data_IF_791844094923
#
_entry.id   IF_791844094923
#
_cell.length_a   1.000
_cell.length_b   1.000
_cell.length_c   1.000
_cell.angle_alpha   90.00
_cell.angle_beta   90.00
_cell.angle_gamma   90.00
#
_symmetry.space_group_name_H-M   'P 1'
#
loop_
_entity.id
_entity.type
_entity.pdbx_description
1 polymer ?
#
# COMPACT_ATOMS: atom_id res chain seq x y z
N UNK A 1 -26.68 10.87 1.94
CA UNK A 1 -27.35 10.74 0.41
C UNK A 1 -27.63 9.69 -0.01
N UNK A 2 -28.52 9.47 -0.40
CA UNK A 2 -29.67 8.70 -0.90
C UNK A 2 -29.84 8.05 -2.48
N UNK A 3 -29.38 6.70 -2.71
CA UNK A 3 -29.18 6.30 -3.93
C UNK A 3 -29.38 4.97 -4.04
N UNK A 4 -29.61 4.97 -5.39
CA UNK A 4 -30.51 3.37 -6.17
C UNK A 4 -29.15 2.28 -5.41
N UNK A 5 -29.43 1.16 -5.48
CA UNK A 5 -28.40 -0.34 -5.77
C UNK A 5 -28.16 -0.39 -7.48
N UNK A 6 -27.39 -0.58 -7.86
CA UNK A 6 -27.24 -0.65 -9.18
C UNK A 6 -27.56 -2.42 -9.62
N UNK A 7 -27.21 -2.74 -11.03
CA UNK A 7 -27.82 -4.60 -11.21
C UNK A 7 -26.19 -5.31 -10.82
N UNK A 8 -25.01 -4.74 -10.18
CA UNK A 8 -23.83 -5.48 -9.47
C UNK A 8 -24.42 -6.25 -8.39
N UNK A 9 -25.78 -5.45 -8.04
CA UNK A 9 -26.02 -6.18 -6.52
C UNK A 9 -26.66 -7.57 -6.67
N UNK A 10 -27.19 -8.06 -8.02
CA UNK A 10 -27.64 -9.23 -8.45
C UNK A 10 -26.82 -10.13 -8.00
N UNK A 11 -26.84 -11.41 -7.04
CA UNK A 11 -26.05 -12.16 -6.72
C UNK A 11 -24.84 -11.96 -5.62
N UNK A 12 -25.14 -10.99 -5.20
CA UNK A 12 -24.50 -10.68 -3.90
C UNK A 12 -24.68 -10.86 -2.78
N UNK A 13 -24.63 -10.97 -1.70
CA UNK A 13 -24.26 -11.24 -0.23
C UNK A 13 -25.73 -10.60 0.48
N UNK A 14 -25.63 -9.27 -0.34
CA UNK A 14 -26.62 -8.41 -0.02
C UNK A 14 -28.46 -9.25 0.08
N UNK A 15 -28.39 -9.84 -0.95
CA UNK A 15 -29.81 -10.09 -1.40
C UNK A 15 -30.99 -9.18 -1.01
N UNK A 16 -30.34 -7.81 -2.03
CA UNK A 16 -31.31 -6.86 -2.11
C UNK A 16 -31.58 -6.50 -3.63
N UNK A 17 -32.53 -6.40 -3.86
CA UNK A 17 -32.94 -6.17 -5.43
C UNK A 17 -32.28 -5.15 -5.87
N UNK A 18 -31.76 -4.94 -7.28
CA UNK A 18 -31.61 -3.35 -8.14
C UNK A 18 -32.49 -2.40 -7.97
N UNK A 19 -32.08 -1.21 -7.87
CA UNK A 19 -32.90 -0.38 -7.68
C UNK A 19 -33.47 -0.22 -6.59
N UNK A 20 -33.49 -0.89 -5.30
CA UNK A 20 -33.38 -0.33 -4.10
C UNK A 20 -32.89 0.80 -3.40
N UNK A 21 -33.90 1.91 -2.84
CA UNK A 21 -32.94 2.98 -2.47
C UNK A 21 -32.50 2.40 -1.13
N UNK A 22 -31.07 3.45 -1.08
CA UNK A 22 -30.13 2.90 0.06
C UNK A 22 -29.71 4.36 0.37
N UNK A 23 -29.88 4.98 1.44
CA UNK A 23 -29.14 5.80 2.12
C UNK A 23 -27.35 5.75 2.41
N UNK A 24 -26.78 6.47 2.12
CA UNK A 24 -25.04 5.95 2.65
C UNK A 24 -25.22 7.04 3.55
N UNK A 25 -24.99 6.52 4.43
CA UNK A 25 -24.89 7.01 6.27
C UNK A 25 -23.43 7.15 6.41
N UNK A 26 -21.98 6.89 6.01
CA UNK A 26 -20.89 6.89 6.17
C UNK A 26 -20.03 6.56 5.18
N UNK A 27 -18.33 6.75 4.95
CA UNK A 27 -17.68 5.75 3.63
C UNK A 27 -16.97 4.87 5.38
N UNK A 28 -16.90 3.69 4.74
CA UNK A 28 -15.55 3.26 5.63
C UNK A 28 -13.83 3.67 5.78
N UNK A 29 -13.48 3.90 6.80
CA UNK A 29 -12.00 4.74 7.26
C UNK A 29 -11.62 3.40 7.02
N UNK A 30 -10.12 3.67 6.37
CA UNK A 30 -8.79 2.61 6.03
C UNK A 30 -7.68 3.63 6.27
N UNK A 31 -6.98 2.54 6.96
CA UNK A 31 -5.50 3.43 7.69
C UNK A 31 -4.61 2.74 6.87
N UNK A 32 -3.61 3.77 6.20
CA UNK A 32 -2.36 4.12 5.53
C UNK A 32 -0.97 4.44 6.44
N UNK A 33 -0.21 2.94 6.79
CA UNK A 33 0.95 3.30 7.89
C UNK A 33 2.24 4.20 7.03
N UNK A 34 3.30 4.06 8.15
CA UNK A 34 4.06 4.59 7.63
C UNK A 34 4.69 3.88 6.17
N UNK A 35 4.56 2.77 6.08
CA UNK A 35 5.35 2.13 4.88
C UNK A 35 3.60 1.31 4.19
N UNK A 36 3.99 0.59 3.01
CA UNK A 36 3.11 0.06 2.44
C UNK A 36 1.77 1.31 1.78
N UNK A 37 2.13 2.16 1.90
CA UNK A 37 0.95 3.33 1.52
C UNK A 37 0.47 3.75 0.17
N UNK A 38 1.29 3.13 -1.01
CA UNK A 38 1.06 3.20 -2.56
C UNK A 38 1.04 4.70 -2.77
N UNK A 39 1.59 5.41 -2.00
CA UNK A 39 1.98 6.79 -2.53
C UNK A 39 1.02 8.22 -1.51
N UNK A 40 0.29 7.42 -0.94
CA UNK A 40 -0.49 8.53 0.37
C UNK A 40 0.61 8.77 1.57
N UNK A 41 0.03 9.76 1.97
CA UNK A 41 0.53 10.28 3.23
C UNK A 41 -0.07 9.24 4.30
N UNK A 42 0.68 9.03 5.62
CA UNK A 42 0.24 7.91 6.18
C UNK A 42 -0.54 8.93 7.52
N UNK A 43 -1.37 8.11 7.72
CA UNK A 43 -2.82 8.64 8.36
C UNK A 43 -4.44 7.50 8.12
N UNK A 44 -5.14 8.07 8.54
CA UNK A 44 -6.60 7.45 8.06
C UNK A 44 -7.46 8.43 7.38
N UNK A 45 -7.95 7.09 6.27
CA UNK A 45 -8.35 7.87 4.99
C UNK A 45 -9.86 7.70 4.57
N UNK A 46 -10.83 8.16 4.39
CA UNK A 46 -12.32 7.49 4.04
C UNK A 46 -12.19 7.29 2.64
N UNK A 47 -12.56 6.04 3.00
CA UNK A 47 -12.01 5.20 1.81
C UNK A 47 -13.75 5.28 0.42
N UNK A 48 -13.87 5.31 -0.22
CA UNK A 48 -15.09 5.91 -0.99
C UNK A 48 -15.33 4.49 -1.96
N UNK A 49 -14.82 3.57 -1.40
CA UNK A 49 -14.87 2.31 -2.39
C UNK A 49 -15.75 1.21 -1.94
N UNK A 50 -16.27 1.59 -0.45
CA UNK A 50 -17.11 1.24 0.83
C UNK A 50 -17.72 1.86 1.44
N UNK A 51 -18.86 1.62 1.89
CA UNK A 51 -19.41 2.73 2.30
C UNK A 51 -20.81 1.65 3.21
N UNK A 52 -21.16 2.34 4.21
CA UNK A 52 -21.92 1.85 5.24
C UNK A 52 -23.42 2.48 4.63
N UNK A 53 -24.00 1.50 4.55
CA UNK A 53 -25.69 2.13 3.80
C UNK A 53 -26.96 1.75 4.64
N UNK A 54 -27.96 2.32 4.42
CA UNK A 54 -28.90 2.06 5.56
C UNK A 54 -30.17 1.76 4.47
N UNK A 55 -31.17 0.77 4.17
CA UNK A 55 -32.12 0.92 3.54
C UNK A 55 -33.34 1.45 4.34
N UNK A 56 -34.32 1.56 3.41
CA UNK A 56 -35.69 2.17 4.45
C UNK A 56 -36.27 1.96 5.59
N UNK A 57 -36.33 0.56 5.84
CA UNK A 57 -36.52 -0.85 6.81
C UNK A 57 -35.81 -0.65 7.82
N UNK A 58 -34.80 0.27 7.72
CA UNK A 58 -33.73 0.07 8.46
C UNK A 58 -32.14 -0.82 8.63
N UNK A 59 -32.09 -1.42 7.68
CA UNK A 59 -31.25 -2.74 7.60
C UNK A 59 -29.84 -1.72 7.38
N UNK A 60 -28.56 -2.46 8.08
CA UNK A 60 -27.22 -1.55 7.97
C UNK A 60 -26.44 -2.58 7.51
N UNK A 61 -26.00 -2.20 6.28
CA UNK A 61 -24.86 -2.68 5.61
C UNK A 61 -23.86 -1.93 5.04
N UNK A 62 -22.32 -2.91 5.04
CA UNK A 62 -21.37 -2.23 4.20
C UNK A 62 -21.38 -2.68 2.96
N UNK A 63 -21.44 -1.72 1.75
CA UNK A 63 -21.24 -1.87 0.23
C UNK A 63 -20.10 -1.57 -0.27
N UNK A 64 -19.62 -2.17 -1.47
CA UNK A 64 -18.73 -1.95 -2.36
C UNK A 64 -19.75 -0.45 -3.48
N UNK A 65 -18.22 0.26 -3.85
CA UNK A 65 -18.93 1.20 -4.59
C UNK A 65 -19.31 0.91 -5.54
N UNK A 66 -19.49 0.38 -6.45
CA UNK A 66 -19.75 -0.65 -7.88
C UNK A 66 -21.23 -1.11 -7.39
N UNK A 67 -21.63 -1.12 -6.70
CA UNK A 67 -23.44 -1.95 -5.73
C UNK A 67 -24.03 -0.32 -6.06
N UNK A 68 -23.59 1.02 -6.13
CA UNK A 68 -24.28 1.60 -6.34
C UNK A 68 -24.67 2.33 -7.79
N UNK A 69 -25.22 2.73 -7.65
CA UNK A 69 -25.73 3.59 -9.14
C UNK A 69 -25.59 5.23 -8.78
N UNK A 70 -24.44 5.48 -8.77
CA UNK A 70 -24.44 7.04 -8.79
C UNK A 70 -22.97 7.74 -8.95
N UNK A 71 -23.00 8.33 -10.00
CA UNK A 71 -21.96 8.91 -10.66
C UNK A 71 -20.91 10.09 -9.94
N UNK A 72 -21.89 10.93 -8.96
CA UNK A 72 -21.77 11.94 -8.71
C UNK A 72 -20.50 11.36 -6.46
N UNK A 73 -20.66 10.37 -6.50
CA UNK A 73 -19.71 9.88 -5.62
C UNK A 73 -18.47 10.23 -5.59
N UNK A 74 -17.80 10.30 -4.73
CA UNK A 74 -16.68 11.60 -4.25
C UNK A 74 -15.49 10.13 -5.08
N UNK A 75 -14.90 10.54 -5.16
CA UNK A 75 -13.58 8.87 -6.14
C UNK A 75 -12.47 9.71 -5.22
N UNK A 76 -11.93 11.07 -4.74
CA UNK A 76 -10.76 10.78 -4.03
C UNK A 76 -11.10 11.10 -2.50
N UNK A 77 -10.15 10.04 -1.72
CA UNK A 77 -9.65 9.76 -0.56
C UNK A 77 -9.93 11.21 0.35
N UNK A 78 -10.54 10.79 1.70
CA UNK A 78 -10.80 12.44 2.47
C UNK A 78 -9.70 11.85 3.48
N UNK A 79 -8.66 12.85 4.08
CA UNK A 79 -8.00 12.93 5.53
C UNK A 79 -8.87 12.52 6.25
N UNK A 80 -9.20 11.91 7.32
CA UNK A 80 -9.68 11.70 8.53
C UNK A 80 -8.65 12.07 9.73
N UNK A 81 -7.48 11.33 9.51
CA UNK A 81 -6.28 12.01 10.93
C UNK A 81 -5.01 11.77 10.27
N UNK A 82 -4.15 12.49 10.13
CA UNK A 82 -2.85 12.16 10.30
C UNK A 82 -2.00 11.39 11.13
N UNK A 83 -0.97 10.87 10.11
CA UNK A 83 -0.35 10.15 11.13
C UNK A 83 0.35 10.46 13.34
N UNK A 84 0.77 11.74 12.71
CA UNK A 84 0.99 12.51 14.34
C UNK A 84 -0.22 12.89 14.93
N UNK A 85 -1.08 12.53 14.60
CA UNK A 85 -2.51 12.39 15.54
C UNK A 85 -2.77 11.15 16.13
N UNK A 86 -2.29 10.24 15.75
CA UNK A 86 -2.66 8.46 16.05
C UNK A 86 -2.16 8.60 17.53
N UNK A 87 -2.36 7.92 18.04
CA UNK A 87 -2.04 6.96 19.26
C UNK A 87 0.02 6.66 19.33
N UNK A 88 0.46 6.69 19.96
CA UNK A 88 1.93 6.37 20.10
C UNK A 88 1.62 4.49 19.99
N UNK A 89 2.14 4.07 18.75
CA UNK A 89 2.31 2.36 18.43
C UNK A 89 3.84 2.35 19.07
N UNK A 90 3.64 0.93 19.87
CA UNK A 90 4.90 0.36 20.78
C UNK A 90 5.89 0.11 19.52
N UNK A 91 5.51 -0.43 18.08
CA UNK A 91 6.89 -0.88 16.83
C UNK A 91 6.18 0.33 15.72
N UNK A 92 6.83 -0.13 14.87
CA UNK A 92 6.61 0.98 13.29
C UNK A 92 6.86 -0.50 12.52
N UNK A 93 6.39 -0.05 11.32
CA UNK A 93 6.78 -0.90 9.90
C UNK A 93 8.48 -0.94 9.82
N UNK A 94 8.63 -2.33 9.46
CA UNK A 94 9.86 -2.72 8.98
C UNK A 94 11.30 -3.03 10.90
N UNK A 95 10.35 -2.99 11.86
CA UNK A 95 10.79 -3.13 12.78
C UNK A 95 11.20 -4.88 12.36
N UNK A 96 12.02 -5.30 13.59
CA UNK A 96 12.92 -7.00 13.33
C UNK A 96 12.03 -7.14 15.01
N UNK A 97 11.18 -7.75 14.93
CA UNK A 97 10.91 -8.72 16.63
C UNK A 97 10.58 -10.03 16.44
N UNK A 98 10.94 -10.59 18.16
CA UNK A 98 10.73 -11.80 17.97
C UNK A 98 8.97 -12.00 18.32
N UNK A 99 8.18 -13.35 17.57
CA UNK A 99 6.68 -13.33 17.36
C UNK A 99 6.98 -14.96 17.05
N UNK A 100 5.69 -15.13 16.69
CA UNK A 100 4.98 -16.63 16.42
C UNK A 100 5.50 -17.72 17.12
N UNK A 101 5.88 -18.07 17.96
CA UNK A 101 6.60 -18.97 18.86
C UNK A 101 7.76 -18.79 19.07
N UNK A 102 8.46 -17.48 18.87
CA UNK A 102 9.83 -17.47 19.01
C UNK A 102 10.81 -17.39 17.98
N UNK A 103 9.76 -16.89 16.47
CA UNK A 103 10.48 -16.52 15.55
C UNK A 103 11.28 -15.03 15.20
N UNK A 104 12.28 -14.81 14.29
CA UNK A 104 12.45 -13.83 14.15
C UNK A 104 11.47 -13.10 13.02
N UNK A 105 10.86 -11.63 13.22
CA UNK A 105 9.93 -11.53 11.73
C UNK A 105 10.38 -10.29 11.95
N UNK A 106 9.61 -9.49 10.70
CA UNK A 106 9.58 -8.18 10.48
C UNK A 106 8.44 -8.04 10.80
N UNK A 107 7.65 -6.35 10.78
CA UNK A 107 6.48 -5.94 10.78
C UNK A 107 6.15 -5.42 9.39
N UNK A 108 5.52 -5.96 9.12
CA UNK A 108 5.13 -5.83 7.35
C UNK A 108 4.21 -4.38 7.63
N UNK A 109 2.57 -4.72 8.20
CA UNK A 109 2.11 -3.47 7.95
C UNK A 109 1.29 -3.31 10.08
N UNK A 110 0.76 -2.36 9.98
CA UNK A 110 0.61 -1.87 10.95
C UNK A 110 -1.07 -1.55 10.91
N UNK A 111 -2.30 -1.78 11.47
CA UNK A 111 -3.16 -1.23 11.28
C UNK A 111 -3.76 -0.11 12.46
N UNK A 112 -3.43 1.14 11.94
CA UNK A 112 -3.38 2.12 12.70
C UNK A 112 -5.04 2.48 13.07
N UNK A 113 -6.14 2.18 12.14
CA UNK A 113 -7.14 1.97 12.42
C UNK A 113 -7.72 1.44 13.32
N UNK A 114 -7.34 0.14 13.88
CA UNK A 114 -7.54 -0.32 14.82
C UNK A 114 -7.29 0.82 16.42
N UNK A 115 -5.94 1.12 16.10
CA UNK A 115 -5.41 2.03 17.34
C UNK A 115 -6.34 2.91 17.55
N UNK A 116 -6.71 3.78 16.30
CA UNK A 116 -7.56 4.51 16.55
C UNK A 116 -9.23 4.73 17.11
N UNK A 117 -9.57 3.87 16.41
CA UNK A 117 -10.85 3.31 17.23
C UNK A 117 -10.90 3.02 18.41
N UNK A 118 -10.32 2.23 18.99
CA UNK A 118 -9.84 2.00 19.92
C UNK A 118 -9.88 3.38 21.28
N UNK A 119 -9.01 4.36 20.75
CA UNK A 119 -8.84 5.70 21.22
C UNK A 119 -10.26 6.75 21.22
N UNK A 120 -11.38 6.33 19.88
CA UNK A 120 -12.25 7.04 20.09
C UNK A 120 -13.43 6.50 20.66
N UNK A 121 -13.40 4.87 21.32
CA UNK A 121 -14.17 4.55 22.48
C UNK A 121 -15.20 3.87 20.87
N UNK A 122 -14.91 3.77 19.46
CA UNK A 122 -15.56 3.33 17.75
C UNK A 122 -15.45 1.44 19.11
N UNK A 123 -16.45 0.76 18.51
CA UNK A 123 -16.93 -0.62 18.32
C UNK A 123 -15.37 -1.62 18.06
N UNK A 124 -14.90 -1.89 18.92
CA UNK A 124 -13.91 -3.11 18.80
C UNK A 124 -14.57 -4.29 18.91
N UNK A 125 -14.56 -5.06 17.65
CA UNK A 125 -15.37 -6.74 17.73
C UNK A 125 -13.81 -7.59 18.78
N UNK A 126 -12.93 -6.95 19.63
CA UNK A 126 -11.98 -7.27 20.37
C UNK A 126 -11.36 -8.21 19.99
N UNK A 127 -10.97 -8.74 18.53
CA UNK A 127 -10.08 -9.44 17.77
C UNK A 127 -8.92 -9.05 17.05
N UNK A 128 -9.11 -7.88 16.86
CA UNK A 128 -8.20 -7.31 15.36
C UNK A 128 -6.71 -7.29 16.64
N UNK A 129 -5.75 -8.19 16.09
CA UNK A 129 -4.21 -8.27 16.06
C UNK A 129 -3.41 -7.28 15.14
N UNK A 130 -3.43 -6.19 15.49
CA UNK A 130 -3.30 -4.72 14.80
C UNK A 130 -1.68 -4.95 14.01
N UNK A 131 -1.26 -5.88 14.27
CA UNK A 131 0.15 -5.87 13.59
C UNK A 131 0.35 -6.80 12.87
N UNK A 132 0.90 -6.88 11.32
CA UNK A 132 1.02 -7.97 10.43
C UNK A 132 2.52 -8.48 10.34
N UNK A 133 2.96 -9.39 11.05
CA UNK A 133 4.13 -9.89 10.95
C UNK A 133 4.51 -11.12 10.09
N UNK A 134 5.78 -11.04 9.16
CA UNK A 134 5.97 -11.84 8.34
C UNK A 134 7.72 -12.65 8.55
N UNK A 135 7.31 -13.98 8.88
CA UNK A 135 8.75 -14.49 9.13
C UNK A 135 10.24 -14.23 8.31
N UNK A 136 11.53 -13.83 9.11
CA UNK A 136 12.59 -13.65 8.25
C UNK A 136 12.87 -14.86 7.67
N UNK A 137 12.76 -16.45 8.29
CA UNK A 137 12.77 -17.27 7.85
C UNK A 137 11.67 -18.54 7.15
N UNK A 138 11.32 -18.29 6.10
CA UNK A 138 10.22 -18.86 5.07
C UNK A 138 8.98 -17.47 5.06
N UNK A 139 8.00 -18.37 4.29
CA UNK A 139 6.91 -17.76 3.84
C UNK A 139 5.41 -17.54 5.07
N UNK A 140 5.73 -17.75 6.24
CA UNK A 140 4.61 -17.88 7.24
C UNK A 140 4.68 -16.08 7.88
N UNK A 141 3.64 -15.70 7.67
CA UNK A 141 2.74 -14.20 7.65
C UNK A 141 1.57 -14.49 8.68
N UNK A 142 1.49 -13.90 9.73
CA UNK A 142 0.19 -13.82 10.30
C UNK A 142 0.09 -12.21 11.46
N UNK A 143 -1.12 -12.31 11.92
CA UNK A 143 -1.54 -11.03 12.72
C UNK A 143 -1.38 -11.51 13.93
N UNK A 144 -0.59 -10.91 14.79
CA UNK A 144 -0.55 -10.77 16.12
C UNK A 144 -0.87 -9.45 16.80
N UNK A 145 -0.80 -9.18 18.48
CA UNK A 145 -1.34 -8.24 19.47
C UNK A 145 0.54 -7.74 19.89
N UNK A 146 0.48 -6.57 20.21
CA UNK A 146 1.75 -5.67 20.49
C UNK A 146 2.38 -6.71 22.04
N UNK A 147 1.44 -7.69 23.03
CA UNK A 147 2.00 -8.34 23.79
C UNK A 147 2.64 -9.70 23.46
N UNK A 148 2.41 -10.38 22.18
CA UNK A 148 3.08 -11.55 21.64
C UNK A 148 4.18 -11.12 21.09
N UNK A 149 4.60 -9.77 21.05
CA UNK A 149 5.83 -9.47 20.02
C UNK A 149 7.21 -9.13 21.25
N UNK A 150 8.29 -8.99 20.89
CA UNK A 150 9.59 -8.52 21.80
C UNK A 150 9.98 -7.81 20.71
N UNK A 151 10.42 -6.78 20.32
CA UNK A 151 11.65 -5.81 19.92
C UNK A 151 12.71 -6.34 19.81
N UNK A 152 13.60 -6.29 18.73
CA UNK A 152 15.14 -6.95 18.72
C UNK A 152 15.75 -5.58 18.05
N UNK A 153 15.17 -5.39 16.99
CA UNK A 153 15.94 -3.89 15.99
C UNK A 153 15.17 -2.79 15.54
N UNK A 154 14.99 -1.88 15.74
CA UNK A 154 14.21 -0.74 15.21
C UNK A 154 14.80 -0.78 13.46
N UNK A 155 13.57 -0.84 12.60
CA UNK A 155 13.80 -0.32 11.49
C UNK A 155 13.77 0.58 10.60
N UNK A 156 14.06 0.71 9.45
CA UNK A 156 14.35 1.63 8.47
C UNK A 156 13.38 2.53 8.40
N UNK A 157 12.55 2.30 8.84
CA UNK A 157 11.36 2.79 8.47
C UNK A 157 10.94 4.36 9.56
N UNK A 158 11.57 3.63 10.94
CA UNK A 158 11.75 4.28 12.58
C UNK A 158 12.88 5.41 12.04
N UNK A 159 13.62 5.20 11.63
CA UNK A 159 14.95 5.38 11.16
C UNK A 159 14.89 6.99 10.24
N UNK A 160 14.23 6.57 9.04
CA UNK A 160 13.62 7.98 7.93
C UNK A 160 12.98 8.82 8.88
N UNK A 161 11.81 8.18 9.58
CA UNK A 161 11.01 9.13 10.25
C UNK A 161 11.49 10.17 11.11
N UNK A 162 12.64 9.76 12.04
CA UNK A 162 13.07 10.37 13.48
C UNK A 162 14.33 10.80 12.63
N UNK A 163 14.29 11.40 11.48
CA UNK A 163 15.54 12.14 10.80
C UNK A 163 16.85 11.61 11.02
N UNK A 164 16.91 9.86 11.12
CA UNK A 164 18.58 9.12 11.48
C UNK A 164 18.75 8.62 10.37
N UNK A 165 19.86 8.65 9.60
CA UNK A 165 20.69 7.84 8.63
C UNK A 165 19.92 6.46 8.33
N UNK A 166 19.83 6.56 6.84
CA UNK A 166 19.14 4.89 6.46
C UNK A 166 20.34 4.59 5.71
N UNK A 167 20.71 3.55 6.19
CA UNK A 167 21.96 2.64 5.30
C UNK A 167 21.10 1.50 4.41
N UNK A 168 21.68 1.72 3.59
CA UNK A 168 21.01 0.39 2.27
C UNK A 168 22.47 -0.40 1.89
N UNK A 169 22.30 -1.40 1.76
CA UNK A 169 23.14 -2.39 1.38
C UNK A 169 23.38 -2.26 -0.06
N UNK A 170 22.42 -1.67 -1.00
CA UNK A 170 22.67 -1.57 -2.01
C UNK A 170 21.37 -0.59 -2.95
N UNK A 171 21.46 -0.18 -4.29
CA UNK A 171 20.60 0.40 -4.83
C UNK A 171 18.97 -0.03 -4.59
N UNK A 172 19.32 -1.53 -4.87
CA UNK A 172 17.76 -2.11 -4.83
C UNK A 172 17.07 -2.08 -3.74
N UNK A 173 17.65 -2.33 -2.95
CA UNK A 173 17.35 -2.25 -0.94
C UNK A 173 16.70 -1.03 -1.08
N UNK A 174 16.94 0.18 -1.44
CA UNK A 174 16.90 1.63 -1.49
C UNK A 174 15.66 2.02 -2.03
N UNK A 175 15.71 1.80 -3.47
CA UNK A 175 14.20 1.75 -4.13
C UNK A 175 13.37 1.09 -3.78
N UNK A 176 13.61 -0.44 -3.00
CA UNK A 176 12.19 -1.16 -2.73
C UNK A 176 11.83 -0.04 -1.83
N UNK A 177 12.53 0.37 -0.29
CA UNK A 177 12.34 1.05 0.56
C UNK A 177 11.86 2.33 0.45
N UNK A 178 12.02 2.91 -0.92
CA UNK A 178 11.73 4.67 -1.14
C UNK A 178 10.11 4.04 -1.53
N UNK A 179 9.79 2.85 -2.30
CA UNK A 179 8.61 2.95 -3.23
C UNK A 179 7.76 2.38 -2.00
N UNK A 180 8.24 1.77 -1.05
CA UNK A 180 7.61 1.36 0.06
C UNK A 180 7.20 2.18 0.99
N UNK A 181 7.59 3.35 1.17
CA UNK A 181 7.20 4.43 1.73
C UNK A 181 6.26 5.33 0.74
N UNK A 182 5.79 4.69 -0.48
CA UNK A 182 5.57 6.04 -1.46
C UNK A 182 6.31 6.90 -2.28
N UNK A 183 7.52 6.77 -2.39
CA UNK A 183 8.31 8.39 -2.38
C UNK A 183 8.84 7.68 -3.84
N UNK A 184 7.85 6.71 -4.86
CA UNK A 184 8.34 6.42 -6.05
C UNK A 184 6.46 6.82 -7.04
N UNK A 185 6.59 6.94 -7.85
CA UNK A 185 5.58 6.98 -8.68
C UNK A 185 5.71 6.73 -10.15
N UNK A 186 4.35 5.79 -10.69
CA UNK A 186 5.17 5.14 -11.55
C UNK A 186 4.30 5.91 -12.88
N UNK A 187 4.99 6.14 -14.11
CA UNK A 187 5.34 7.02 -15.16
C UNK A 187 3.83 6.38 -16.04
N UNK A 188 3.87 7.24 -16.77
CA UNK A 188 2.67 7.07 -17.71
C UNK A 188 3.27 7.18 -19.44
N UNK A 189 2.94 6.45 -19.85
CA UNK A 189 3.38 5.84 -21.76
C UNK A 189 2.61 7.11 -21.92
N UNK A 190 3.41 8.99 -22.48
CA UNK A 190 2.36 9.55 -23.39
C UNK A 190 1.83 9.08 -24.69
N UNK A 191 2.55 8.30 -25.14
CA UNK A 191 2.01 8.04 -26.75
C UNK A 191 1.24 6.62 -26.59
N UNK A 192 0.95 5.73 -25.65
CA UNK A 192 -0.20 4.81 -25.39
C UNK A 192 -1.39 5.43 -24.35
N UNK A 193 -0.97 6.42 -23.59
CA UNK A 193 -1.73 6.77 -22.69
C UNK A 193 -2.12 5.44 -21.33
N UNK A 194 -1.00 4.83 -21.38
CA UNK A 194 -0.83 3.33 -20.65
C UNK A 194 0.24 3.33 -19.82
N UNK A 195 0.29 2.65 -18.57
CA UNK A 195 1.82 2.71 -17.80
C UNK A 195 2.73 1.53 -18.39
N UNK A 196 2.50 1.17 -19.78
CA UNK A 196 3.01 0.03 -20.35
C UNK A 196 4.03 0.63 -21.14
N UNK A 197 5.20 0.00 -20.90
CA UNK A 197 6.57 0.86 -21.74
C UNK A 197 7.34 -0.98 -22.38
N UNK A 198 7.57 -1.08 -23.94
CA UNK A 198 8.56 -1.54 -24.50
C UNK A 198 9.64 -1.69 -24.11
N UNK A 199 10.53 -2.96 -24.54
CA UNK A 199 11.73 -2.64 -23.54
C UNK A 199 12.52 -1.20 -24.57
N UNK A 200 12.38 -0.90 -25.33
CA UNK A 200 13.40 0.15 -26.10
C UNK A 200 12.84 1.60 -25.73
N UNK A 201 11.50 1.89 -25.26
CA UNK A 201 10.82 2.47 -24.93
C UNK A 201 11.21 3.33 -22.89
N UNK A 202 11.13 1.95 -22.84
CA UNK A 202 11.73 1.86 -20.95
C UNK A 202 13.68 2.04 -20.73
N UNK A 203 13.81 1.24 -22.02
CA UNK A 203 15.62 1.91 -21.78
C UNK A 203 15.56 3.82 -22.22
N UNK A 204 14.97 4.04 -23.18
CA UNK A 204 14.86 5.35 -23.85
C UNK A 204 14.22 6.73 -22.88
N UNK A 205 13.41 5.77 -22.08
CA UNK A 205 12.90 6.40 -20.77
C UNK A 205 13.99 6.61 -19.30
N UNK A 206 14.40 5.61 -19.24
CA UNK A 206 15.90 5.55 -18.22
C UNK A 206 17.04 6.87 -18.58
N UNK A 207 17.41 6.51 -19.92
CA UNK A 207 18.48 7.13 -20.58
C UNK A 207 18.71 8.82 -20.29
N UNK A 208 17.25 9.09 -20.52
CA UNK A 208 16.45 10.56 -20.55
C UNK A 208 16.45 11.29 -19.27
N UNK A 209 16.51 10.04 -18.37
CA UNK A 209 15.62 10.20 -16.80
C UNK A 209 14.55 10.61 -16.58
N UNK A 210 13.46 10.65 -17.63
CA UNK A 210 12.08 10.09 -17.23
C UNK A 210 11.79 8.92 -16.41
N UNK A 211 12.57 8.06 -16.29
CA UNK A 211 12.32 7.30 -15.39
C UNK A 211 13.28 6.73 -14.76
N UNK A 212 13.33 6.56 -13.41
CA UNK A 212 14.83 5.68 -12.71
C UNK A 212 14.68 4.39 -12.57
N UNK A 213 13.80 3.55 -12.90
CA UNK A 213 14.01 1.96 -12.57
C UNK A 213 12.52 1.33 -12.93
N UNK A 214 12.71 0.23 -13.23
CA UNK A 214 11.88 -0.84 -13.68
C UNK A 214 11.74 -1.90 -12.30
N UNK A 215 10.85 -2.21 -11.73
CA UNK A 215 10.81 -2.97 -10.48
C UNK A 215 9.47 -3.85 -11.34
N UNK A 216 9.91 -5.51 -10.84
CA UNK A 216 8.63 -6.38 -10.11
C UNK A 216 7.87 -6.30 -9.66
N UNK A 217 6.31 -7.28 -9.54
CA UNK A 217 5.73 -7.33 -8.36
C UNK A 217 5.95 -6.83 -6.93
N UNK A 218 7.18 -8.02 -6.82
CA UNK A 218 8.07 -7.74 -5.45
C UNK A 218 9.05 -6.75 -5.27
N UNK A 219 8.64 -5.74 -6.38
CA UNK A 219 9.77 -4.89 -5.91
C UNK A 219 11.03 -5.17 -5.87
N UNK A 220 11.85 -5.89 -7.12
CA UNK A 220 13.41 -6.18 -7.09
C UNK A 220 13.02 -5.93 -8.45
N UNK A 221 14.30 -5.29 -8.80
CA UNK A 221 14.84 -4.81 -10.20
C UNK A 221 15.03 -5.78 -11.34
N UNK A 222 13.68 -5.54 -12.29
CA UNK A 222 13.10 -6.29 -13.65
C UNK A 222 14.13 -5.96 -14.45
N UNK A 223 14.70 -7.32 -15.36
CA UNK A 223 15.09 -7.57 -16.37
C UNK A 223 14.72 -6.82 -17.18
N UNK A 224 15.59 -6.39 -18.16
CA UNK A 224 14.87 -6.20 -19.37
C UNK A 224 14.93 -6.46 -20.78
N UNK A 225 13.74 -7.59 -21.06
CA UNK A 225 14.28 -8.58 -21.40
C UNK A 225 13.06 -8.34 -23.12
N UNK A 226 13.00 -9.15 -24.19
CA UNK A 226 12.32 -8.49 -25.24
C UNK A 226 11.03 -9.16 -25.34
N UNK A 227 10.18 -8.66 -25.87
CA UNK A 227 8.50 -9.46 -25.64
C UNK A 227 7.73 -9.11 -24.81
N UNK A 228 8.30 -8.44 -23.54
CA UNK A 228 8.02 -8.12 -22.08
C UNK A 228 7.05 -6.26 -22.37
N UNK A 229 6.19 -6.08 -21.43
CA UNK A 229 5.71 -4.76 -20.79
C UNK A 229 6.29 -4.89 -19.47
N UNK A 230 6.72 -3.15 -19.58
CA UNK A 230 7.24 -2.81 -17.86
C UNK A 230 6.76 -1.71 -17.18
N UNK A 231 6.20 -1.75 -16.02
CA UNK A 231 5.99 -0.36 -15.70
C UNK A 231 7.10 0.59 -14.93
N UNK A 232 7.56 1.55 -15.36
CA UNK A 232 8.46 2.53 -14.75
C UNK A 232 8.42 3.10 -13.28
N UNK A 233 8.91 3.57 -13.10
CA UNK A 233 8.67 3.98 -11.92
C UNK A 233 9.94 5.41 -11.68
N UNK A 234 9.82 6.73 -11.22
CA UNK A 234 10.11 7.50 -10.94
C UNK A 234 10.26 8.22 -9.26
N UNK A 235 11.55 8.46 -8.55
CA UNK A 235 11.86 9.08 -7.66
C UNK A 235 11.22 10.63 -7.15
N UNK A 236 10.57 11.08 -6.13
CA UNK A 236 10.19 11.94 -5.98
C UNK A 236 11.27 12.78 -5.39
N UNK A 237 12.56 12.43 -5.24
CA UNK A 237 13.74 12.80 -5.06
C UNK A 237 14.75 12.63 -5.72
N UNK A 238 14.95 13.51 -6.87
CA UNK A 238 15.72 13.32 -7.56
C UNK A 238 17.45 13.07 -7.20
N UNK A 239 18.25 12.82 -6.46
CA UNK A 239 19.28 12.17 -6.02
C UNK A 239 19.22 10.90 -5.65
N UNK A 240 18.10 10.32 -4.86
CA UNK A 240 17.98 9.05 -5.26
C UNK A 240 17.35 8.47 -6.14
N UNK A 241 17.09 8.81 -7.22
CA UNK A 241 16.30 8.50 -8.40
C UNK A 241 18.06 8.16 -9.51
N UNK A 242 18.60 9.31 -9.43
CA UNK A 242 19.46 9.57 -10.16
C UNK A 242 20.75 8.35 -9.68
N UNK A 243 21.11 7.87 -8.40
CA UNK A 243 21.60 7.18 -7.89
C UNK A 243 20.94 5.56 -8.63
N UNK A 244 19.71 5.31 -7.81
CA UNK A 244 18.82 4.47 -8.41
C UNK A 244 19.24 3.62 -10.02
N UNK A 245 18.81 5.19 -10.80
CA UNK A 245 19.18 4.57 -11.88
C UNK A 245 20.85 4.74 -12.35
N UNK A 246 21.22 5.04 -11.99
CA UNK A 246 22.87 4.28 -12.27
C UNK A 246 23.01 2.99 -11.93
N UNK A 247 22.40 2.59 -10.76
CA UNK A 247 22.99 1.30 -10.39
C UNK A 247 21.82 0.36 -11.20
N UNK A 248 20.73 1.08 -11.12
CA UNK A 248 20.09 -0.50 -12.39
C UNK A 248 19.89 -0.45 -13.97
N UNK A 249 20.81 0.86 -14.69
CA UNK A 249 20.97 0.58 -15.93
C UNK A 249 22.29 -0.40 -15.64
N UNK A 250 23.03 0.07 -14.96
CA UNK A 250 24.45 -1.22 -14.97
C UNK A 250 23.93 -2.46 -14.97
N UNK A 251 22.82 -2.90 -15.00
CA UNK A 251 22.14 -4.09 -15.10
C UNK A 251 22.09 -4.64 -15.66
N UNK A 252 21.39 -3.66 -16.53
CA UNK A 252 20.92 -3.87 -17.81
C UNK A 252 21.99 -4.89 -18.85
N UNK A 253 23.06 -4.41 -19.08
CA UNK A 253 24.36 -4.68 -19.28
C UNK A 253 24.89 -6.26 -19.25
N UNK A 254 24.06 -6.78 -17.88
CA UNK A 254 24.28 -8.00 -17.35
C UNK A 254 23.53 -9.18 -18.36
N UNK A 255 24.10 -9.85 -18.71
CA UNK A 255 23.22 -11.03 -19.21
C UNK A 255 22.20 -11.81 -18.17
N UNK A 256 21.01 -11.82 -18.47
CA UNK A 256 20.40 -12.89 -17.47
C UNK A 256 20.84 -13.83 -16.80
N UNK A 257 20.64 -14.05 -15.66
CA UNK A 257 21.34 -15.44 -15.23
C UNK A 257 20.36 -16.80 -15.25
N UNK A 258 21.15 -17.41 -16.79
CA UNK A 258 20.30 -18.52 -17.23
C UNK A 258 20.15 -19.63 -16.16
N UNK A 259 18.95 -19.32 -14.97
CA UNK A 259 18.68 -20.57 -13.96
C UNK A 259 18.45 -21.48 -14.82
N UNK A 260 19.43 -22.72 -15.19
CA UNK A 260 19.54 -24.35 -15.29
C UNK A 260 18.52 -25.03 -14.89
#
# INVERSE_FOLDING_TARGET
MTVPLSDDVRGSYLKLAPGTMVTIRSFTATSSGLANNNGMLPGIYENFRWMNVETADGQKETVPQHYLDDTNLPRLRRERAKIADLPEVPFCEGDTVIALGGRYCKIVNIDYLAFWNKQNGEADDGIRRPFTVRSTEGSLQSEVSADEMKLVKRGMVHAYYAGNAVDFDNAEEEAQFYTWLGHAESIVNEASKTRAFTRDEAITALQAGDADVVLSINNHFEPLVEDKTYHLHKFRDEAVGARVREAYMATLDVPAPKFA
#
